data_IF_764175969032
#
_entry.id   IF_764175969032
#
_cell.length_a   1.000
_cell.length_b   1.000
_cell.length_c   1.000
_cell.angle_alpha   90.00
_cell.angle_beta   90.00
_cell.angle_gamma   90.00
#
_symmetry.space_group_name_H-M   'P 1'
#
loop_
_entity.id
_entity.type
_entity.pdbx_description
1 polymer ?
#
# COMPACT_ATOMS: atom_id res chain seq x y z
N UNK A 1 39.62 -6.10 -9.75
CA UNK A 1 38.84 -6.90 -9.55
C UNK A 1 38.72 -8.82 -10.19
N UNK A 2 39.80 -9.22 -9.85
CA UNK A 2 40.38 -10.19 -10.20
C UNK A 2 40.41 -11.80 -9.35
N UNK A 3 39.61 -11.75 -7.92
CA UNK A 3 39.52 -12.75 -7.07
C UNK A 3 38.51 -13.64 -6.90
N UNK A 4 37.58 -13.69 -7.81
CA UNK A 4 35.99 -14.24 -7.63
C UNK A 4 36.30 -15.78 -8.68
N UNK A 5 37.25 -16.34 -9.28
CA UNK A 5 37.55 -17.49 -10.25
C UNK A 5 37.52 -18.90 -9.70
N UNK A 6 38.35 -19.05 -8.55
CA UNK A 6 38.82 -19.32 -7.92
C UNK A 6 38.32 -21.22 -6.89
N UNK A 7 36.97 -20.57 -6.87
CA UNK A 7 35.83 -21.43 -5.85
C UNK A 7 34.65 -22.10 -6.97
N UNK A 8 35.14 -22.60 -8.06
CA UNK A 8 34.05 -23.35 -8.37
C UNK A 8 34.84 -24.86 -9.31
N UNK A 9 35.93 -24.85 -8.61
CA UNK A 9 36.48 -26.39 -8.77
C UNK A 9 36.80 -27.60 -7.54
N UNK A 10 35.62 -27.65 -6.95
CA UNK A 10 35.75 -28.81 -5.68
C UNK A 10 34.54 -29.44 -5.95
N UNK A 11 33.33 -29.69 -6.66
CA UNK A 11 32.71 -30.84 -6.61
C UNK A 11 33.43 -31.61 -7.25
N UNK A 12 33.65 -32.49 -6.66
CA UNK A 12 34.21 -33.95 -7.05
C UNK A 12 33.12 -34.87 -6.99
N UNK A 13 32.46 -35.61 -8.33
CA UNK A 13 32.48 -36.87 -7.99
C UNK A 13 32.31 -37.85 -7.05
N UNK A 14 31.02 -37.93 -6.32
CA UNK A 14 30.80 -39.12 -5.44
C UNK A 14 29.36 -39.22 -6.45
N UNK A 15 29.62 -40.06 -7.30
CA UNK A 15 28.82 -40.93 -8.26
C UNK A 15 29.26 -42.46 -7.65
N UNK A 16 28.67 -42.96 -6.11
CA UNK A 16 28.23 -44.12 -5.77
C UNK A 16 27.03 -44.62 -6.44
N UNK A 17 26.79 -45.12 -7.48
CA UNK A 17 25.15 -45.98 -7.84
C UNK A 17 25.32 -46.92 -6.83
N UNK A 18 25.16 -47.21 -5.98
CA UNK A 18 24.37 -48.31 -4.85
C UNK A 18 22.84 -48.30 -5.37
N UNK A 19 22.79 -49.00 -6.90
CA UNK A 19 21.90 -49.75 -7.61
C UNK A 19 21.16 -50.59 -6.32
N UNK A 20 20.27 -49.82 -5.29
CA UNK A 20 18.98 -50.88 -4.45
C UNK A 20 18.08 -51.23 -6.06
N UNK A 21 17.81 -52.52 -6.31
CA UNK A 21 17.21 -53.19 -7.49
C UNK A 21 15.93 -53.66 -6.24
N UNK A 22 14.61 -52.57 -6.51
CA UNK A 22 13.82 -52.48 -5.74
C UNK A 22 13.00 -53.84 -6.38
N UNK A 23 12.69 -54.40 -5.60
CA UNK A 23 11.79 -55.94 -6.05
C UNK A 23 10.46 -55.51 -6.03
N UNK A 24 10.13 -55.49 -7.14
CA UNK A 24 8.22 -55.48 -7.38
C UNK A 24 8.02 -56.29 -6.83
N UNK A 25 7.39 -56.21 -5.30
CA UNK A 25 6.35 -56.93 -5.42
C UNK A 25 5.08 -57.20 -5.96
N UNK A 26 4.99 -57.81 -6.69
CA UNK A 26 3.80 -57.86 -8.02
C UNK A 26 2.87 -58.82 -6.77
N UNK A 27 1.98 -58.19 -5.88
CA UNK A 27 1.37 -59.04 -5.46
C UNK A 27 0.41 -58.38 -4.07
N UNK A 28 0.15 -57.45 -4.02
CA UNK A 28 -0.80 -56.67 -2.44
C UNK A 28 -1.26 -55.48 -3.39
N UNK A 29 -2.41 -55.99 -3.30
CA UNK A 29 -3.64 -54.41 -3.73
C UNK A 29 -3.10 -53.76 -2.19
N UNK A 30 -1.95 -52.98 -2.61
CA UNK A 30 -1.79 -51.84 -0.86
C UNK A 30 -3.18 -51.57 -1.39
N UNK A 31 -3.84 -51.68 -0.07
CA UNK A 31 -5.06 -50.84 0.44
C UNK A 31 -4.07 -49.77 1.32
N UNK A 32 -3.88 -48.24 0.19
CA UNK A 32 -3.49 -47.23 0.75
C UNK A 32 -4.71 -46.91 1.78
N UNK A 33 -3.69 -47.19 2.90
CA UNK A 33 -4.62 -46.95 4.18
C UNK A 33 -4.61 -45.69 3.99
N UNK A 34 -5.80 -45.02 4.05
CA UNK A 34 -5.92 -43.35 3.97
C UNK A 34 -5.69 -42.62 5.62
N UNK A 35 -4.97 -41.40 5.23
CA UNK A 35 -4.26 -41.44 6.45
C UNK A 35 -5.26 -40.34 6.91
N UNK A 36 -5.79 -40.50 8.30
CA UNK A 36 -7.05 -39.77 9.07
C UNK A 36 -6.37 -38.55 9.64
N UNK A 37 -7.22 -37.42 8.68
CA UNK A 37 -6.57 -36.24 9.78
C UNK A 37 -7.08 -35.96 11.09
N UNK A 38 -8.25 -36.50 11.78
CA UNK A 38 -8.83 -36.60 13.45
C UNK A 38 -7.30 -37.23 13.91
N UNK A 39 -6.33 -37.45 13.41
CA UNK A 39 -5.14 -38.11 13.73
C UNK A 39 -4.08 -37.83 13.97
N UNK A 40 -3.84 -35.82 13.81
CA UNK A 40 -3.11 -35.24 13.34
C UNK A 40 -2.45 -34.60 14.67
N UNK A 41 -0.76 -34.72 15.06
CA UNK A 41 -0.60 -34.77 15.85
C UNK A 41 -0.18 -33.27 17.29
N UNK A 42 0.18 -32.30 16.15
CA UNK A 42 -0.60 -31.22 16.52
C UNK A 42 -1.06 -30.26 15.41
N UNK A 43 -2.37 -29.86 16.41
CA UNK A 43 -3.31 -28.80 15.74
C UNK A 43 -3.09 -27.54 15.84
N UNK A 44 -2.28 -26.95 16.76
CA UNK A 44 -2.10 -25.76 16.73
C UNK A 44 -0.95 -25.59 16.02
N UNK A 45 -1.15 -24.45 14.85
CA UNK A 45 -0.91 -24.34 13.88
C UNK A 45 0.41 -23.18 14.34
N UNK A 46 0.27 -22.23 15.15
CA UNK A 46 0.93 -21.18 15.54
C UNK A 46 0.72 -19.76 14.93
N UNK A 47 1.46 -19.29 14.40
CA UNK A 47 1.50 -17.90 13.62
C UNK A 47 1.83 -18.19 12.68
N UNK A 48 0.37 -17.89 11.42
CA UNK A 48 0.26 -17.78 10.16
C UNK A 48 0.42 -16.17 9.33
N UNK A 49 1.81 -16.15 8.57
CA UNK A 49 2.00 -14.69 8.23
C UNK A 49 1.42 -14.98 6.49
N UNK A 50 0.12 -14.27 6.78
CA UNK A 50 -0.54 -14.23 5.24
C UNK A 50 0.33 -12.73 4.54
N UNK A 51 0.15 -13.44 3.42
CA UNK A 51 0.98 -12.50 2.39
C UNK A 51 0.19 -11.79 1.75
N UNK A 52 0.66 -10.27 1.84
CA UNK A 52 -0.41 -9.28 1.01
C UNK A 52 -0.16 -9.51 -0.54
N UNK A 53 -1.01 -10.07 -1.22
CA UNK A 53 -0.50 -10.27 -3.10
C UNK A 53 -1.60 -8.84 -3.92
N UNK A 54 -2.89 -8.85 -3.35
CA UNK A 54 -3.17 -7.37 -3.70
C UNK A 54 -4.02 -6.65 -2.66
N UNK A 55 -3.50 -5.16 -2.14
CA UNK A 55 -3.62 -4.40 -1.12
C UNK A 55 -4.88 -4.42 -1.05
N UNK A 56 -5.76 -3.95 -1.96
CA UNK A 56 -7.27 -3.65 -1.88
C UNK A 56 -8.02 -4.95 -1.32
N UNK A 57 -7.86 -5.98 -1.50
CA UNK A 57 -8.30 -7.06 -0.86
C UNK A 57 -7.88 -7.37 0.26
N UNK A 58 -6.52 -7.49 0.24
CA UNK A 58 -6.03 -8.56 1.44
C UNK A 58 -6.03 -7.53 2.94
N UNK A 59 -5.26 -6.51 2.98
CA UNK A 59 -5.40 -5.55 3.76
C UNK A 59 -7.06 -5.63 4.70
N UNK A 60 -7.68 -6.09 3.85
CA UNK A 60 -9.28 -6.11 4.89
C UNK A 60 -9.74 -7.44 5.39
N UNK A 61 -9.65 -8.47 4.54
CA UNK A 61 -9.98 -9.56 5.18
C UNK A 61 -9.26 -10.76 5.37
N UNK A 62 -9.18 -10.68 7.55
CA UNK A 62 -8.19 -11.47 8.54
C UNK A 62 -8.31 -12.87 8.15
N UNK A 63 -8.85 -13.67 7.56
CA UNK A 63 -9.07 -15.27 7.53
C UNK A 63 -7.90 -15.83 5.87
N UNK A 64 -7.02 -16.82 6.64
CA UNK A 64 -6.45 -17.56 5.93
C UNK A 64 -7.06 -18.13 5.03
N UNK A 65 -6.10 -18.46 3.87
CA UNK A 65 -6.90 -19.30 2.32
C UNK A 65 -6.80 -21.05 2.70
N UNK A 66 -7.50 -21.79 1.94
CA UNK A 66 -6.96 -23.29 2.18
C UNK A 66 -5.28 -23.51 1.87
N UNK A 67 -4.59 -22.64 0.81
CA UNK A 67 -2.98 -23.27 0.83
C UNK A 67 -2.60 -22.36 2.21
N UNK A 68 -2.99 -21.04 2.59
CA UNK A 68 -2.01 -21.12 3.63
C UNK A 68 -1.74 -22.22 5.35
N UNK A 69 -3.77 -22.47 5.14
CA UNK A 69 -3.58 -23.77 6.08
C UNK A 69 -2.59 -24.96 6.28
N UNK A 70 -2.87 -25.25 4.35
CA UNK A 70 -2.07 -26.18 3.85
C UNK A 70 -0.21 -26.41 4.45
N UNK A 71 -0.23 -25.47 4.12
CA UNK A 71 1.20 -24.93 3.98
C UNK A 71 1.34 -24.88 5.73
N UNK A 72 0.86 -23.90 6.23
CA UNK A 72 1.52 -24.02 7.60
C UNK A 72 1.10 -25.95 8.41
N UNK A 73 -0.13 -26.40 8.08
CA UNK A 73 0.09 -27.85 8.54
C UNK A 73 1.26 -28.96 8.08
N UNK A 74 1.39 -28.53 6.87
CA UNK A 74 2.97 -29.28 6.05
C UNK A 74 3.78 -28.89 7.17
N UNK A 75 4.09 -27.46 7.58
CA UNK A 75 5.29 -26.68 8.46
C UNK A 75 5.39 -27.69 9.60
N UNK A 76 4.51 -27.60 10.32
CA UNK A 76 4.33 -28.05 11.50
C UNK A 76 4.32 -29.82 12.07
N UNK A 77 3.57 -30.52 11.16
CA UNK A 77 3.32 -31.99 10.95
C UNK A 77 3.94 -32.36 9.90
N UNK A 78 5.77 -32.88 9.68
CA UNK A 78 6.88 -33.19 9.18
C UNK A 78 5.78 -34.34 8.21
N UNK A 79 6.05 -34.82 7.36
CA UNK A 79 5.36 -35.82 6.76
C UNK A 79 3.80 -36.36 6.31
N UNK A 80 3.10 -34.62 6.37
CA UNK A 80 1.79 -34.97 6.14
C UNK A 80 1.55 -34.67 4.54
N UNK A 81 2.10 -34.05 3.82
CA UNK A 81 2.06 -34.14 2.49
C UNK A 81 0.59 -33.88 2.03
N UNK A 82 0.22 -32.76 2.59
CA UNK A 82 -1.35 -32.29 1.81
C UNK A 82 -0.76 -31.25 1.01
N UNK A 83 -2.06 -31.84 0.28
CA UNK A 83 -2.01 -30.37 -1.24
C UNK A 83 -3.15 -29.81 -1.10
N UNK A 84 -3.16 -28.81 -1.53
CA UNK A 84 -4.94 -27.63 -1.65
C UNK A 84 -6.07 -28.88 -2.45
N UNK A 85 -5.84 -29.45 -2.96
CA UNK A 85 -6.97 -30.37 -3.60
C UNK A 85 -7.11 -31.78 -2.46
N UNK A 86 -6.75 -32.52 -1.38
CA UNK A 86 -7.03 -33.05 -0.82
C UNK A 86 -7.74 -32.86 0.33
N UNK A 87 -7.69 -31.38 0.68
CA UNK A 87 -8.80 -30.62 1.90
C UNK A 87 -9.84 -29.54 1.02
N UNK A 88 -10.87 -29.27 1.99
CA UNK A 88 -11.66 -28.47 1.61
C UNK A 88 -12.11 -27.75 3.07
N UNK A 89 -12.49 -26.84 3.04
CA UNK A 89 -12.92 -26.17 4.80
C UNK A 89 -14.74 -26.39 5.10
N UNK A 90 -14.13 -27.26 6.08
CA UNK A 90 -15.55 -27.79 6.69
C UNK A 90 -16.12 -26.67 7.50
N UNK A 91 -16.71 -25.24 7.42
CA UNK A 91 -17.26 -24.45 7.96
C UNK A 91 -16.68 -23.25 7.41
N UNK A 92 -16.99 -21.94 8.14
CA UNK A 92 -16.34 -20.63 8.01
C UNK A 92 -14.80 -20.64 8.54
N UNK A 93 -13.60 -20.65 7.91
CA UNK A 93 -12.73 -19.95 8.86
C UNK A 93 -12.37 -18.81 9.37
N UNK A 94 -11.80 -18.84 10.68
CA UNK A 94 -11.67 -17.25 11.21
C UNK A 94 -10.62 -17.13 11.15
N UNK A 95 -9.61 -15.76 11.92
CA UNK A 95 -8.83 -15.38 12.39
C UNK A 95 -7.76 -16.34 13.24
N UNK A 96 -8.79 -17.14 14.09
CA UNK A 96 -7.93 -17.85 15.05
C UNK A 96 -8.15 -19.61 14.51
N UNK A 97 -8.95 -19.81 13.91
CA UNK A 97 -9.18 -21.12 13.66
C UNK A 97 -9.90 -21.64 12.54
N UNK A 98 -9.74 -23.16 12.04
CA UNK A 98 -10.33 -23.20 10.87
C UNK A 98 -10.74 -24.59 11.24
N UNK A 99 -12.08 -25.47 10.68
CA UNK A 99 -11.87 -26.65 10.62
C UNK A 99 -11.66 -27.00 9.04
N UNK A 100 -11.26 -28.16 8.73
CA UNK A 100 -10.86 -28.82 7.23
C UNK A 100 -11.42 -30.62 6.92
N UNK A 101 -11.58 -30.69 6.42
CA UNK A 101 -12.25 -31.92 6.00
C UNK A 101 -11.51 -32.75 4.44
N UNK A 102 -11.06 -33.87 4.97
CA UNK A 102 -10.46 -34.76 3.18
C UNK A 102 -11.52 -34.39 2.47
N UNK A 103 -11.30 -33.74 1.27
CA UNK A 103 -12.12 -33.80 0.07
C UNK A 103 -12.79 -35.36 -0.44
N UNK A 104 -14.02 -35.99 -0.87
CA UNK A 104 -14.34 -36.88 -1.16
C UNK A 104 -13.58 -37.56 -2.56
N UNK A 105 -12.65 -36.49 -3.05
CA UNK A 105 -12.27 -37.64 -4.00
C UNK A 105 -10.70 -37.77 -3.50
N UNK A 106 -10.05 -37.04 -2.65
CA UNK A 106 -8.55 -37.60 -1.95
C UNK A 106 -8.53 -39.40 -1.77
N UNK A 107 -7.62 -39.28 -1.99
CA UNK A 107 -6.86 -40.79 -2.42
C UNK A 107 -6.21 -41.27 -0.97
N UNK A 108 -5.85 -40.00 -0.41
CA UNK A 108 -4.51 -40.32 0.60
C UNK A 108 -5.34 -40.06 2.20
N UNK A 109 -6.54 -39.05 1.97
CA UNK A 109 -6.71 -38.96 3.32
C UNK A 109 -8.41 -38.71 3.56
N UNK A 110 -8.66 -38.82 4.73
CA UNK A 110 -9.94 -39.15 5.47
C UNK A 110 -10.11 -38.28 6.48
N UNK A 111 -11.25 -37.93 6.85
CA UNK A 111 -11.67 -37.42 8.23
C UNK A 111 -12.10 -35.71 8.09
N UNK A 112 -12.08 -35.62 9.45
CA UNK A 112 -11.79 -33.50 9.66
C UNK A 112 -10.98 -33.56 10.92
N UNK A 113 -10.89 -32.13 10.87
CA UNK A 113 -9.74 -31.55 11.72
C UNK A 113 -9.92 -30.15 12.39
N UNK A 114 -10.35 -29.96 13.29
CA UNK A 114 -9.79 -28.54 13.62
C UNK A 114 -8.63 -27.73 14.20
N UNK A 115 -8.18 -27.10 13.42
CA UNK A 115 -7.15 -26.74 13.44
C UNK A 115 -7.40 -25.32 14.40
N UNK A 116 -6.14 -24.90 15.40
CA UNK A 116 -6.12 -23.47 16.29
C UNK A 116 -4.96 -22.73 15.57
N UNK A 117 -4.61 -21.55 15.84
CA UNK A 117 -3.82 -20.60 15.45
C UNK A 117 -4.25 -18.78 15.36
N UNK A 118 -2.85 -18.03 15.02
CA UNK A 118 -2.92 -16.82 14.77
C UNK A 118 -2.23 -16.51 13.49
N UNK A 119 -3.86 -15.65 12.83
CA UNK A 119 -3.26 -15.14 11.37
C UNK A 119 -2.95 -13.46 11.74
N UNK A 120 -2.04 -13.37 11.06
CA UNK A 120 -0.86 -11.99 11.15
C UNK A 120 -1.03 -11.55 9.70
N UNK A 121 -1.21 -10.70 9.49
CA UNK A 121 -1.06 -9.91 8.07
C UNK A 121 0.46 -9.20 7.94
N UNK A 122 0.95 -9.53 6.70
CA UNK A 122 2.26 -9.55 6.57
C UNK A 122 2.27 -7.45 6.07
N UNK A 123 2.37 -6.74 6.95
CA UNK A 123 2.23 -5.20 6.50
C UNK A 123 4.22 -4.53 6.39
N UNK A 124 4.64 -5.29 5.59
CA UNK A 124 5.94 -4.96 4.74
C UNK A 124 5.62 -3.10 4.19
N UNK A 125 6.83 -2.78 4.73
CA UNK A 125 6.89 -1.21 4.91
C UNK A 125 7.21 -0.41 3.61
N UNK A 126 7.50 -1.42 2.86
CA UNK A 126 7.83 -0.87 1.23
C UNK A 126 6.52 -0.42 0.39
N UNK A 127 5.33 -0.72 1.04
CA UNK A 127 4.22 -0.71 0.69
C UNK A 127 3.77 1.29 0.80
N UNK A 128 4.22 1.48 1.95
CA UNK A 128 4.55 3.04 1.86
C UNK A 128 5.40 3.62 1.13
N UNK A 129 6.75 3.14 0.79
CA UNK A 129 7.26 3.83 -0.59
C UNK A 129 6.30 4.01 -1.90
N UNK A 130 5.95 2.53 -1.77
CA UNK A 130 4.70 2.68 -3.26
C UNK A 130 3.95 3.44 -3.44
N UNK A 131 3.21 3.24 -2.45
CA UNK A 131 2.15 4.45 -1.70
C UNK A 131 2.28 6.25 -1.82
N UNK A 132 3.98 6.41 -1.37
CA UNK A 132 4.04 7.86 -1.71
C UNK A 132 4.83 8.43 -2.74
N UNK A 133 5.15 7.03 -3.54
CA UNK A 133 5.72 7.09 -5.08
C UNK A 133 4.37 6.96 -5.99
N UNK A 134 3.06 7.14 -5.69
CA UNK A 134 2.21 6.77 -6.34
C UNK A 134 1.77 5.26 -7.39
N UNK A 135 2.16 4.35 -6.64
CA UNK A 135 2.51 2.95 -7.26
C UNK A 135 1.29 2.31 -6.43
N UNK A 136 0.91 1.15 -7.11
CA UNK A 136 -0.21 0.01 -6.17
C UNK A 136 -1.17 1.00 -6.03
N UNK A 137 -1.62 0.59 -4.39
CA UNK A 137 -3.01 1.12 -4.10
C UNK A 137 -2.67 3.04 -4.47
N UNK A 138 -1.37 3.43 -4.10
CA UNK A 138 -1.37 5.32 -4.35
C UNK A 138 -1.75 5.73 -5.75
N UNK A 139 -1.99 4.66 -6.76
CA UNK A 139 -2.30 4.77 -8.02
C UNK A 139 -3.69 5.65 -7.95
N UNK A 140 -4.69 4.54 -6.77
CA UNK A 140 -6.00 4.59 -7.00
C UNK A 140 -6.34 6.09 -6.09
N UNK A 141 -4.94 6.99 -5.41
CA UNK A 141 -5.87 7.78 -4.35
C UNK A 141 -5.66 8.95 -5.23
N UNK A 142 -6.17 9.55 -6.06
CA UNK A 142 -6.07 10.86 -6.77
C UNK A 142 -5.72 12.00 -6.10
N UNK A 143 -5.74 12.25 -4.81
CA UNK A 143 -5.67 13.09 -4.17
C UNK A 143 -4.52 13.67 -3.28
N UNK A 144 -2.80 13.13 -3.49
CA UNK A 144 -2.26 13.11 -2.93
C UNK A 144 -1.15 13.74 -3.60
N UNK A 145 -0.04 14.65 -2.99
CA UNK A 145 1.45 14.78 -3.60
C UNK A 145 1.68 12.85 -4.09
N UNK A 146 2.74 13.04 -4.81
CA UNK A 146 3.44 11.67 -4.99
C UNK A 146 4.78 12.06 -5.62
N UNK A 147 5.55 11.37 -4.72
CA UNK A 147 7.10 11.53 -4.92
C UNK A 147 7.38 12.29 -3.97
N UNK A 148 6.92 12.11 -2.63
CA UNK A 148 7.05 12.40 -1.30
C UNK A 148 6.44 12.61 -0.33
N UNK A 149 6.85 13.07 1.31
CA UNK A 149 5.83 13.44 2.51
C UNK A 149 5.92 14.68 2.26
N UNK A 150 4.82 15.53 2.22
CA UNK A 150 5.02 17.27 2.13
C UNK A 150 5.15 17.37 3.73
N UNK A 151 6.21 18.62 4.05
CA UNK A 151 6.68 19.55 5.16
C UNK A 151 6.26 20.68 4.79
N UNK A 152 6.07 21.53 6.35
CA UNK A 152 6.18 23.24 6.08
C UNK A 152 7.61 23.30 6.42
N UNK A 153 7.54 24.88 5.52
CA UNK A 153 9.16 25.00 5.37
C UNK A 153 9.69 25.34 6.84
N UNK A 154 10.92 25.01 6.63
CA UNK A 154 11.78 24.95 8.07
C UNK A 154 12.15 23.70 8.42
N UNK A 155 12.21 22.20 7.56
CA UNK A 155 11.99 21.08 7.77
C UNK A 155 13.22 20.75 9.10
N UNK A 156 12.78 20.83 10.31
CA UNK A 156 13.18 20.06 10.86
C UNK A 156 12.67 18.72 11.87
N UNK A 157 13.47 18.00 12.87
CA UNK A 157 13.04 16.93 13.02
C UNK A 157 11.61 16.73 13.80
N UNK A 158 11.33 17.39 14.28
CA UNK A 158 10.21 17.47 14.76
C UNK A 158 8.90 17.21 13.94
N UNK A 159 9.10 18.89 12.76
CA UNK A 159 8.27 19.05 11.43
C UNK A 159 8.23 17.62 10.53
N UNK A 160 8.99 17.20 10.75
CA UNK A 160 9.55 15.94 9.63
C UNK A 160 8.67 14.88 10.73
N UNK A 161 8.83 14.66 12.02
CA UNK A 161 7.72 13.49 12.79
C UNK A 161 6.20 13.81 12.73
N UNK A 162 5.97 15.02 12.84
CA UNK A 162 4.30 15.70 12.46
C UNK A 162 4.20 15.73 11.36
N UNK A 163 4.58 15.54 10.15
CA UNK A 163 4.24 15.24 8.80
C UNK A 163 4.04 13.70 8.63
N UNK A 164 4.96 12.90 8.96
CA UNK A 164 4.84 11.13 8.80
C UNK A 164 3.60 11.05 9.72
N UNK A 165 3.45 11.52 10.63
CA UNK A 165 2.27 11.17 12.08
C UNK A 165 0.77 11.93 11.03
N UNK A 166 0.67 13.18 10.38
CA UNK A 166 -0.41 13.83 9.97
C UNK A 166 -0.58 12.72 8.63
N UNK A 167 0.67 12.55 8.02
CA UNK A 167 0.57 11.59 6.50
C UNK A 167 -0.15 10.03 7.26
N UNK A 168 0.22 9.48 8.13
CA UNK A 168 0.00 7.71 8.43
C UNK A 168 -1.14 8.46 9.04
N UNK A 169 -2.16 9.30 9.81
CA UNK A 169 -3.21 9.43 10.41
C UNK A 169 -4.44 9.73 8.88
N UNK A 170 -3.91 10.19 8.13
CA UNK A 170 -5.00 10.41 6.53
C UNK A 170 -4.97 9.26 5.97
N UNK A 171 -3.70 8.45 5.82
CA UNK A 171 -3.91 7.60 4.93
C UNK A 171 -4.47 5.69 5.72
N UNK A 172 -4.40 5.86 7.00
CA UNK A 172 -5.17 4.95 7.72
C UNK A 172 -6.63 5.63 7.78
N UNK A 173 -7.05 7.01 7.87
CA UNK A 173 -8.48 7.24 7.66
C UNK A 173 -9.02 7.05 6.33
N UNK A 174 -8.36 7.28 5.11
CA UNK A 174 -8.74 6.71 3.78
C UNK A 174 -8.91 5.53 3.55
N UNK A 175 -7.74 4.88 4.20
CA UNK A 175 -8.00 3.18 3.75
C UNK A 175 -9.46 2.73 4.98
N UNK A 176 -9.90 3.12 6.30
CA UNK A 176 -10.66 3.24 6.93
C UNK A 176 -12.05 3.76 6.21
N UNK A 177 -12.49 4.42 5.51
CA UNK A 177 -13.53 5.03 4.62
C UNK A 177 -13.67 3.96 3.64
N UNK A 178 -13.11 3.67 2.88
CA UNK A 178 -12.82 2.37 1.69
C UNK A 178 -12.97 1.39 2.31
N UNK A 179 -12.37 0.49 3.38
CA UNK A 179 -13.03 -0.11 3.96
C UNK A 179 -14.65 -0.73 4.71
N UNK A 180 -15.08 0.93 4.77
CA UNK A 180 -16.46 0.94 5.25
C UNK A 180 -17.12 0.44 4.21
N UNK A 181 -16.83 1.49 2.80
CA UNK A 181 -17.87 1.56 1.56
C UNK A 181 -17.36 0.01 1.45
N UNK A 182 -17.16 -0.76 1.58
CA UNK A 182 -16.92 -2.23 0.73
C UNK A 182 -17.57 -2.83 2.09
N UNK A 183 -18.21 -2.96 2.99
CA UNK A 183 -18.64 -3.77 3.89
C UNK A 183 -17.19 -4.53 5.06
N UNK A 184 -15.54 -3.83 4.64
CA UNK A 184 -14.50 -4.62 5.42
C UNK A 184 -14.46 -4.57 6.75
N UNK A 185 -13.70 -4.58 7.42
CA UNK A 185 -13.26 -4.46 8.64
C UNK A 185 -11.84 -4.03 8.20
N UNK A 186 -11.62 -2.76 9.09
CA UNK A 186 -9.94 -2.25 8.86
C UNK A 186 -9.48 -1.52 9.99
N UNK A 187 -8.85 -2.29 11.08
CA UNK A 187 -8.37 -1.67 12.53
C UNK A 187 -7.21 -1.53 12.56
N UNK A 188 -6.43 -1.14 12.11
CA UNK A 188 -5.22 -0.59 12.87
C UNK A 188 -5.26 0.31 13.76
N UNK A 189 -4.32 -0.09 14.72
CA UNK A 189 -4.57 1.52 15.68
C UNK A 189 -2.94 2.42 15.37
N UNK A 190 -3.71 3.74 15.04
CA UNK A 190 -2.60 4.59 14.76
C UNK A 190 -1.28 4.80 15.40
N UNK A 191 -1.91 4.49 16.49
CA UNK A 191 -0.45 4.88 18.00
C UNK A 191 0.31 3.99 18.15
N UNK A 192 -0.47 2.59 17.56
CA UNK A 192 0.71 1.69 17.99
C UNK A 192 1.28 1.36 17.00
N UNK A 193 0.80 1.75 15.69
CA UNK A 193 2.18 1.86 14.55
C UNK A 193 2.49 2.68 14.17
N UNK A 194 2.71 3.85 14.66
CA UNK A 194 3.53 5.16 14.56
C UNK A 194 4.73 5.01 15.91
N UNK A 195 4.24 4.19 17.33
CA UNK A 195 4.76 3.52 17.82
C UNK A 195 6.05 2.51 17.58
N UNK A 196 5.47 1.65 17.05
CA UNK A 196 6.48 0.49 16.23
C UNK A 196 7.90 0.67 15.55
N UNK A 197 7.52 1.56 14.82
CA UNK A 197 7.96 2.77 13.69
C UNK A 197 9.66 3.02 14.28
N UNK A 198 10.70 2.85 13.77
CA UNK A 198 11.69 3.85 13.73
C UNK A 198 12.16 4.66 12.64
N UNK A 199 12.28 6.36 12.55
CA UNK A 199 12.34 7.06 11.39
C UNK A 199 13.65 7.86 11.55
N UNK A 200 14.54 7.44 10.81
CA UNK A 200 15.81 7.91 10.66
C UNK A 200 15.81 9.17 9.26
N UNK A 201 16.68 10.15 9.77
CA UNK A 201 16.61 11.18 8.62
C UNK A 201 17.97 11.61 7.98
N UNK A 202 17.72 11.86 6.73
CA UNK A 202 18.80 12.10 6.50
C UNK A 202 19.18 13.36 5.40
N UNK A 203 20.18 14.01 5.25
CA UNK A 203 20.53 15.09 4.41
C UNK A 203 20.36 15.56 3.03
N UNK A 204 20.58 13.70 2.48
CA UNK A 204 20.47 13.98 1.09
C UNK A 204 19.43 12.45 0.43
N UNK A 205 18.83 12.86 -0.94
CA UNK A 205 17.34 12.05 -1.21
C UNK A 205 17.57 10.74 -1.29
N UNK A 206 18.80 10.28 -1.25
CA UNK A 206 19.39 8.75 -1.61
C UNK A 206 19.06 8.47 -0.18
N UNK A 207 18.80 8.75 1.25
CA UNK A 207 19.25 7.48 2.50
C UNK A 207 20.60 7.87 3.32
N UNK A 208 21.01 8.31 2.28
CA UNK A 208 22.86 7.42 2.53
C UNK A 208 23.52 8.59 3.94
N UNK A 209 23.20 9.87 3.97
CA UNK A 209 24.10 10.93 5.24
C UNK A 209 23.14 11.21 5.72
N UNK A 210 23.17 10.77 7.27
CA UNK A 210 22.46 10.82 8.43
C UNK A 210 22.73 12.33 8.22
N UNK A 211 21.35 12.80 9.10
CA UNK A 211 20.95 14.25 9.14
C UNK A 211 21.73 14.53 10.46
N UNK A 212 22.32 15.88 10.54
CA UNK A 212 23.04 16.52 11.74
C UNK A 212 22.32 17.96 11.53
N UNK A 213 22.11 18.75 11.04
CA UNK A 213 21.41 20.05 10.44
C UNK A 213 20.97 20.29 9.21
N UNK A 214 20.39 21.58 9.39
CA UNK A 214 20.02 22.37 8.05
C UNK A 214 18.18 21.06 7.25
N UNK A 215 18.23 21.19 6.54
CA UNK A 215 16.82 20.56 5.63
C UNK A 215 17.05 18.91 6.04
N UNK A 216 15.83 18.45 6.16
CA UNK A 216 15.62 17.12 6.01
C UNK A 216 15.48 16.76 4.68
N UNK A 217 15.79 15.93 3.87
CA UNK A 217 15.70 15.88 2.36
C UNK A 217 14.74 13.86 1.97
N UNK A 218 15.19 13.16 2.99
CA UNK A 218 14.69 11.96 3.09
C UNK A 218 14.83 11.62 4.62
N UNK A 219 13.49 10.14 4.61
CA UNK A 219 13.60 9.42 5.76
C UNK A 219 13.74 8.29 5.17
N UNK A 220 14.14 7.26 6.53
CA UNK A 220 13.88 5.70 6.56
C UNK A 220 13.13 5.16 7.23
N UNK A 221 11.74 4.69 6.91
CA UNK A 221 11.07 4.37 7.97
C UNK A 221 11.07 2.75 8.08
N UNK A 222 11.40 1.63 9.51
CA UNK A 222 11.74 0.89 9.91
C UNK A 222 11.18 0.23 10.49
N UNK A 223 10.14 -1.12 10.95
CA UNK A 223 10.47 -1.90 12.18
C UNK A 223 10.96 -1.58 12.94
N UNK A 224 10.94 -1.16 14.47
CA UNK A 224 11.56 -1.58 16.02
C UNK A 224 11.66 -2.75 16.55
N UNK A 225 12.80 -3.56 15.81
CA UNK A 225 13.23 -4.71 17.05
C UNK A 225 12.29 -4.92 17.98
N UNK A 226 11.18 -6.20 17.81
CA UNK A 226 10.33 -6.59 19.15
C UNK A 226 9.20 -5.78 19.03
N UNK A 227 9.36 -5.22 18.03
CA UNK A 227 7.61 -4.29 17.84
C UNK A 227 7.14 -4.65 16.55
N UNK A 228 7.07 -6.07 16.09
CA UNK A 228 7.05 -6.41 14.81
C UNK A 228 5.27 -6.80 15.03
N UNK A 229 4.71 -7.13 15.96
CA UNK A 229 3.60 -7.51 16.59
C UNK A 229 2.61 -6.56 17.37
N UNK A 230 3.06 -5.20 17.19
CA UNK A 230 3.00 -4.30 18.26
C UNK A 230 1.29 -3.66 17.78
N UNK A 231 1.08 -4.26 16.33
CA UNK A 231 -0.12 -3.95 15.89
C UNK A 231 -1.24 -4.74 15.78
N UNK A 232 -2.40 -4.89 16.51
CA UNK A 232 -3.12 -6.40 16.71
C UNK A 232 -3.64 -5.94 15.23
N UNK A 233 -3.38 -7.89 15.28
CA UNK A 233 -3.76 -9.30 13.50
C UNK A 233 -2.94 -8.35 12.60
N UNK A 234 -1.60 -8.18 12.65
CA UNK A 234 -0.44 -7.47 11.75
C UNK A 234 0.77 -7.98 12.26
N UNK A 235 1.95 -8.31 11.34
CA UNK A 235 3.22 -8.77 11.11
C UNK A 235 3.79 -7.62 10.47
N UNK A 236 4.08 -6.24 10.90
CA UNK A 236 5.12 -5.09 10.67
C UNK A 236 6.61 -5.76 10.09
N UNK A 237 6.38 -5.62 8.59
CA UNK A 237 8.45 -5.51 8.41
C UNK A 237 8.77 -5.09 7.56
N UNK A 238 10.11 -4.88 7.19
CA UNK A 238 10.80 -4.15 5.93
C UNK A 238 11.06 -2.85 6.83
N UNK A 239 11.00 -1.86 5.55
CA UNK A 239 11.65 -0.46 5.49
C UNK A 239 11.19 0.19 4.08
N UNK A 240 11.11 1.32 4.34
CA UNK A 240 10.51 2.52 2.82
C UNK A 240 11.76 3.60 3.42
N UNK A 241 12.38 3.89 1.96
CA UNK A 241 12.71 5.50 2.07
C UNK A 241 11.72 6.68 1.07
N UNK A 242 11.67 7.27 1.93
CA UNK A 242 10.62 8.68 1.56
C UNK A 242 11.15 10.08 1.60
N UNK A 243 11.40 10.29 0.31
CA UNK A 243 11.43 11.93 0.15
C UNK A 243 10.69 12.86 1.00
N UNK A 244 11.58 13.86 1.76
CA UNK A 244 10.53 14.93 1.86
C UNK A 244 10.64 16.42 0.97
N UNK A 245 9.80 16.85 0.89
CA UNK A 245 8.95 18.00 -0.05
C UNK A 245 9.13 18.46 0.93
N UNK A 246 9.15 20.01 0.72
CA UNK A 246 8.72 21.34 1.21
C UNK A 246 7.86 21.51 0.70
N UNK A 247 6.50 22.24 1.49
CA UNK A 247 5.63 22.73 0.62
C UNK A 247 6.38 24.08 0.17
N UNK A 248 5.10 24.54 -1.18
CA UNK A 248 5.14 25.97 -1.36
C UNK A 248 3.98 27.18 -1.24
N UNK A 249 4.27 27.92 -0.80
CA UNK A 249 3.21 28.85 -1.05
C UNK A 249 2.71 29.28 -2.19
N UNK A 250 1.45 28.63 -2.33
CA UNK A 250 1.42 28.88 -4.01
C UNK A 250 1.09 30.51 -4.82
N UNK A 251 1.28 31.56 -3.67
CA UNK A 251 1.02 32.33 -3.54
C UNK A 251 2.19 33.17 -4.01
N UNK A 252 3.92 32.22 -3.89
CA UNK A 252 5.01 32.69 -4.14
C UNK A 252 5.13 31.71 -5.97
N UNK A 253 4.27 30.99 -6.17
CA UNK A 253 4.29 29.99 -7.75
C UNK A 253 3.55 31.05 -8.52
N UNK A 254 2.03 31.37 -8.44
CA UNK A 254 1.32 32.32 -8.54
C UNK A 254 1.79 33.62 -8.63
N UNK A 255 2.83 34.69 -8.89
CA UNK A 255 2.75 36.14 -8.59
C UNK A 255 2.17 37.05 -9.29
N UNK A 256 2.06 38.12 -8.66
CA UNK A 256 1.54 39.64 -9.66
C UNK A 256 0.59 39.58 -10.26
N UNK A 257 0.16 40.90 -10.73
CA UNK A 257 -1.04 41.40 -11.12
C UNK A 257 -2.61 40.69 -11.41
N UNK A 258 -3.56 41.47 -11.60
CA UNK A 258 -4.43 40.88 -12.22
C UNK A 258 -4.52 39.93 -13.53
N UNK A 259 -3.71 39.69 -14.35
CA UNK A 259 -3.35 38.94 -15.81
C UNK A 259 -2.74 37.65 -15.30
N UNK A 260 -1.77 37.86 -14.29
CA UNK A 260 -1.55 36.60 -14.52
C UNK A 260 -2.46 35.13 -13.39
N UNK A 261 -2.90 35.96 -12.71
CA UNK A 261 -4.70 35.32 -11.66
C UNK A 261 -5.42 35.10 -13.04
N UNK A 262 -5.32 35.70 -14.08
CA UNK A 262 -6.15 35.09 -15.33
C UNK A 262 -5.63 34.05 -16.49
N UNK A 263 -6.66 32.92 -16.00
CA UNK A 263 -6.59 31.61 -17.04
C UNK A 263 -7.65 32.14 -18.31
N UNK A 264 -6.94 31.87 -19.42
CA UNK A 264 -7.90 31.58 -20.65
C UNK A 264 -8.43 30.23 -21.22
N UNK A 265 -9.13 29.06 -20.93
CA UNK A 265 -9.37 28.35 -21.47
C UNK A 265 -10.40 28.04 -22.30
N UNK A 266 -10.15 27.02 -23.32
CA UNK A 266 -11.04 26.88 -24.77
C UNK A 266 -11.94 25.15 -24.59
N UNK A 267 -13.28 25.05 -24.06
CA UNK A 267 -13.99 23.73 -23.58
C UNK A 267 -15.13 23.67 -24.79
N UNK A 268 -15.48 22.33 -24.69
CA UNK A 268 -16.36 22.08 -25.50
C UNK A 268 -17.77 21.79 -24.91
N UNK A 269 -17.76 21.82 -23.52
CA UNK A 269 -18.87 21.69 -22.72
C UNK A 269 -18.21 21.74 -21.26
N UNK A 270 -19.40 22.85 -20.04
CA UNK A 270 -18.77 22.83 -18.48
C UNK A 270 -18.59 21.55 -17.63
N UNK A 271 -18.43 20.45 -18.24
CA UNK A 271 -17.09 19.34 -18.07
C UNK A 271 -16.10 18.99 -17.81
N UNK A 272 -15.77 19.61 -19.30
CA UNK A 272 -14.33 20.39 -19.67
C UNK A 272 -13.30 21.19 -18.83
N UNK A 273 -14.51 22.25 -18.31
CA UNK A 273 -13.63 23.22 -17.43
C UNK A 273 -12.42 22.84 -16.45
N UNK A 274 -12.86 21.74 -15.70
CA UNK A 274 -11.60 21.80 -14.73
C UNK A 274 -10.14 21.06 -15.23
N UNK A 275 -10.59 20.04 -15.93
CA UNK A 275 -9.65 19.51 -17.02
C UNK A 275 -8.65 20.53 -17.84
N UNK A 276 -9.06 21.78 -18.23
CA UNK A 276 -8.69 22.65 -19.54
C UNK A 276 -8.18 23.47 -18.17
N UNK A 277 -8.45 24.00 -16.98
CA UNK A 277 -8.17 24.84 -16.01
C UNK A 277 -6.59 24.04 -15.31
N UNK A 278 -6.86 22.78 -15.12
CA UNK A 278 -5.64 21.66 -14.90
C UNK A 278 -4.01 21.73 -16.10
N UNK A 279 -4.84 21.75 -17.11
CA UNK A 279 -4.00 21.77 -18.22
C UNK A 279 -3.39 22.91 -18.76
N UNK A 280 -3.88 23.95 -18.57
CA UNK A 280 -3.58 25.66 -18.17
C UNK A 280 -2.58 26.02 -17.07
N UNK A 281 -2.96 25.31 -15.99
CA UNK A 281 -1.87 25.52 -14.87
C UNK A 281 -0.96 24.78 -15.08
N UNK A 282 -0.72 23.30 -15.36
CA UNK A 282 0.64 22.90 -15.46
C UNK A 282 1.55 23.12 -16.58
N UNK A 283 0.82 24.04 -18.17
CA UNK A 283 1.67 24.42 -18.81
C UNK A 283 2.39 25.52 -18.31
N UNK A 284 1.49 26.88 -17.50
CA UNK A 284 2.20 27.62 -16.91
C UNK A 284 3.16 27.10 -15.99
N UNK A 285 2.51 26.57 -15.08
CA UNK A 285 3.57 26.20 -14.17
C UNK A 285 4.44 25.04 -14.27
N UNK A 286 5.66 24.71 -15.16
CA UNK A 286 5.81 23.75 -15.72
C UNK A 286 7.17 22.85 -15.03
N UNK A 287 7.32 23.83 -13.75
CA UNK A 287 8.32 23.03 -12.79
C UNK A 287 7.34 22.29 -11.81
N UNK A 288 5.87 22.35 -11.88
CA UNK A 288 4.96 21.31 -11.39
C UNK A 288 3.94 20.50 -12.30
N UNK A 289 4.58 20.30 -13.17
CA UNK A 289 3.64 19.52 -14.78
C UNK A 289 3.54 17.50 -14.43
N UNK A 290 4.63 17.39 -13.82
CA UNK A 290 4.19 16.09 -13.87
C UNK A 290 3.67 15.26 -12.45
N UNK A 291 3.10 16.86 -11.38
CA UNK A 291 2.56 16.40 -10.76
C UNK A 291 0.86 17.33 -10.58
N UNK A 292 -0.04 16.80 -11.96
CA UNK A 292 -1.23 16.96 -12.19
C UNK A 292 -2.21 17.24 -11.09
N UNK A 293 -1.96 15.58 -10.14
CA UNK A 293 -2.82 16.04 -8.96
C UNK A 293 -2.83 17.20 -7.76
N UNK A 294 -1.64 17.68 -7.40
CA UNK A 294 -1.08 18.38 -7.11
C UNK A 294 -2.13 19.62 -6.41
N UNK A 295 -2.60 20.23 -7.94
CA UNK A 295 -3.51 21.32 -8.00
C UNK A 295 -4.88 20.87 -7.20
N UNK A 296 -4.78 19.75 -6.83
CA UNK A 296 -5.84 19.79 -5.94
C UNK A 296 -7.44 20.00 -6.73
N UNK A 297 -7.29 19.36 -7.91
CA UNK A 297 -9.04 19.76 -8.70
C UNK A 297 -9.41 18.32 -9.16
N UNK A 298 -8.45 17.79 -9.21
CA UNK A 298 -8.46 15.94 -9.39
C UNK A 298 -9.55 15.26 -8.37
N UNK A 299 -10.41 15.69 -8.19
CA UNK A 299 -11.23 14.58 -7.31
C UNK A 299 -12.71 15.23 -7.41
N UNK A 300 -13.99 13.67 -6.96
CA UNK A 300 -15.24 14.55 -6.55
C UNK A 300 -15.28 15.32 -5.19
N UNK A 301 -15.04 16.05 -5.64
CA UNK A 301 -15.56 17.86 -5.08
C UNK A 301 -17.18 16.79 -4.31
N UNK A 302 -17.49 16.59 -3.08
CA UNK A 302 -18.61 16.46 -2.35
C UNK A 302 -19.80 17.18 -3.49
N UNK A 303 -20.54 16.88 -4.03
CA UNK A 303 -21.87 17.78 -5.09
C UNK A 303 -21.94 18.85 -5.11
N UNK A 304 -21.67 19.88 -3.75
CA UNK A 304 -22.20 20.90 -3.86
C UNK A 304 -21.13 22.05 -3.97
N UNK A 305 -19.72 21.40 -4.05
CA UNK A 305 -18.91 22.79 -4.35
C UNK A 305 -17.70 22.64 -4.66
N UNK A 306 -18.48 22.47 -6.53
CA UNK A 306 -16.98 22.76 -7.54
C UNK A 306 -16.00 23.83 -6.98
N UNK A 307 -14.93 23.76 -7.47
CA UNK A 307 -13.97 24.49 -7.06
C UNK A 307 -13.93 25.57 -8.22
N UNK A 308 -14.30 25.57 -9.53
CA UNK A 308 -15.34 26.66 -10.23
C UNK A 308 -16.49 27.22 -10.07
N UNK A 309 -16.52 28.36 -10.35
CA UNK A 309 -17.92 29.17 -9.90
C UNK A 309 -18.09 30.02 -11.41
N UNK A 310 -18.50 29.92 -12.22
CA UNK A 310 -18.96 31.32 -12.94
C UNK A 310 -19.46 32.86 -11.97
N UNK A 311 -18.38 33.72 -12.50
CA UNK A 311 -19.54 35.30 -12.13
C UNK A 311 -20.65 35.28 -12.42
N UNK A 312 -21.70 35.70 -10.71
CA UNK A 312 -22.97 35.96 -11.22
C UNK A 312 -23.40 36.49 -12.42
N UNK A 313 -23.69 36.22 -13.13
CA UNK A 313 -24.21 36.36 -14.92
C UNK A 313 -23.63 36.28 -15.94
N UNK A 314 -22.09 35.60 -15.86
CA UNK A 314 -21.08 35.64 -16.80
C UNK A 314 -21.53 33.75 -17.28
N UNK A 315 -21.55 33.78 -19.13
CA UNK A 315 -21.19 31.93 -19.29
C UNK A 315 -19.37 31.97 -19.05
N UNK A 316 -18.62 33.37 -19.61
CA UNK A 316 -17.79 32.81 -20.10
C UNK A 316 -16.65 33.22 -18.60
N UNK A 317 -17.20 34.11 -17.93
CA UNK A 317 -16.12 34.54 -16.76
C UNK A 317 -16.09 33.61 -15.34
N UNK A 318 -15.24 33.09 -14.70
CA UNK A 318 -15.60 32.71 -13.31
C UNK A 318 -14.41 32.75 -12.45
N UNK A 319 -14.09 31.76 -11.44
CA UNK A 319 -13.30 32.01 -10.56
C UNK A 319 -12.93 30.46 -9.74
N UNK A 320 -11.87 29.88 -10.28
CA UNK A 320 -11.16 28.68 -9.37
C UNK A 320 -10.56 29.39 -8.12
N UNK A 321 -10.92 28.38 -7.11
CA UNK A 321 -10.18 28.56 -6.16
C UNK A 321 -9.29 27.63 -5.69
N UNK A 322 -7.71 27.49 -6.21
CA UNK A 322 -7.00 26.34 -5.94
C UNK A 322 -6.52 26.34 -4.05
N UNK A 323 -6.81 24.89 -3.78
CA UNK A 323 -6.56 24.72 -2.31
C UNK A 323 -5.21 24.82 -1.40
N UNK A 324 -4.77 25.59 -0.39
CA UNK A 324 -3.13 25.72 -0.05
C UNK A 324 -3.35 24.26 0.64
N UNK A 325 -4.54 24.03 1.30
CA UNK A 325 -4.33 22.48 2.49
C UNK A 325 -6.09 22.07 2.35
N UNK A 326 -6.80 21.43 1.42
CA UNK A 326 -8.14 21.29 1.76
C UNK A 326 -8.39 20.65 3.05
N UNK A 327 -9.34 20.69 3.74
CA UNK A 327 -9.47 19.98 5.22
C UNK A 327 -9.48 18.97 4.82
N UNK A 328 -9.51 17.73 5.61
CA UNK A 328 -8.80 16.62 5.25
C UNK A 328 -7.41 16.10 4.42
N UNK A 329 -6.93 16.56 3.65
CA UNK A 329 -5.68 16.49 3.06
C UNK A 329 -4.64 16.19 4.04
N UNK A 330 -3.96 15.30 3.38
CA UNK A 330 -2.52 14.77 4.55
C UNK A 330 -1.39 14.59 3.98
N UNK A 331 -1.54 14.98 2.73
CA UNK A 331 0.01 15.20 1.45
C UNK A 331 -0.05 17.08 0.37
N UNK A 332 -0.88 17.62 0.80
CA UNK A 332 -1.22 18.95 -0.45
C UNK A 332 0.35 19.49 -0.21
N UNK A 333 0.98 19.87 -1.35
CA UNK A 333 2.26 20.49 -1.71
C UNK A 333 2.59 21.88 -1.55
N UNK A 334 0.95 22.29 -1.38
CA UNK A 334 0.68 23.78 -0.94
C UNK A 334 -0.24 24.59 0.15
N UNK A 335 0.18 25.35 0.89
CA UNK A 335 0.03 25.76 1.65
C UNK A 335 -0.94 27.16 2.02
N UNK A 336 -1.02 27.48 0.87
CA UNK A 336 -1.92 28.84 0.85
C UNK A 336 -3.44 28.71 -0.32
N UNK A 337 -4.40 29.34 -0.27
CA UNK A 337 -5.26 29.15 -1.11
C UNK A 337 -5.16 30.30 -2.22
N UNK A 338 -4.94 30.01 -3.37
CA UNK A 338 -5.43 31.52 -4.36
C UNK A 338 -6.59 31.48 -5.17
N UNK A 339 -7.25 32.07 -5.56
CA UNK A 339 -8.29 32.59 -6.43
C UNK A 339 -7.74 32.90 -7.66
N UNK A 340 -8.01 32.47 -9.08
CA UNK A 340 -7.83 32.42 -10.24
C UNK A 340 -8.69 33.20 -10.85
N UNK A 341 -9.08 33.99 -11.55
CA UNK A 341 -9.92 34.41 -13.16
C UNK A 341 -9.83 33.58 -14.06
N UNK A 342 -11.19 33.44 -13.75
CA UNK A 342 -10.71 32.03 -15.46
C UNK A 342 -11.85 32.66 -16.70
N UNK A 343 -11.10 32.78 -17.85
CA UNK A 343 -12.02 33.22 -19.07
C UNK A 343 -12.63 31.89 -19.35
N UNK A 344 -13.67 31.55 -19.57
CA UNK A 344 -14.23 30.24 -20.36
C UNK A 344 -14.49 30.69 -22.35
N UNK A 345 -14.23 30.16 -23.32
CA UNK A 345 -14.12 30.24 -24.67
C UNK A 345 -14.98 29.16 -25.10
N UNK A 346 -16.36 28.89 -25.03
CA UNK A 346 -16.73 27.62 -25.89
C UNK A 346 -16.71 27.61 -27.15
N UNK A 347 -16.43 26.39 -27.55
CA UNK A 347 -15.90 26.38 -28.90
C UNK A 347 -17.38 25.63 -29.85
N UNK A 348 -18.25 26.39 -30.57
CA UNK A 348 -19.13 25.32 -31.18
C UNK A 348 -18.83 24.34 -32.46
N UNK A 349 -19.24 23.48 -31.67
CA UNK A 349 -19.30 22.05 -32.51
C UNK A 349 -19.92 22.55 -33.58
N UNK A 350 -19.69 22.57 -34.86
CA UNK A 350 -20.51 22.69 -36.00
C UNK A 350 -21.00 20.95 -36.25
#
# INVERSE_FOLDING_TARGET
>A
MKKLLSLLGAVGLVASSSSVAVACNKGNKTDTTKTDLSAMSKKDLGELHLAITNPAVDLLNSVPSISDIVNAVNAVNSNYGLNDADVEFDGTPTATKAKIKATSTTKSFTGSVELTYTALRELNLNLVEKLVNGEGIGALLPTFYVGGITVDDNTNSQKVQEAVSAYTKGFLATAKALAEQNKLTFNIDESKLIGALDIKMFSDDAGKTAWQSGDVKSITISVKSGKEKDVTSYFLSGSATVKIVKRVDINTVITGDENNKKLEISVKDDKEILSKILEALSTKYTSYKDTPKVWGLSGSYGTDASPFKYDSNSQTDGKVTLPGTPIGWFNALFTSTVVLSVKVNKIQTS
#
